data_IF_476843336959
#
_entry.id   IF_476843336959
#
_cell.length_a   1.000
_cell.length_b   1.000
_cell.length_c   1.000
_cell.angle_alpha   90.00
_cell.angle_beta   90.00
_cell.angle_gamma   90.00
#
_symmetry.space_group_name_H-M   'P 1'
#
loop_
_entity.id
_entity.type
_entity.pdbx_description
1 polymer ?
#
# COMPACT_ATOMS: atom_id res chain seq x y z
N UNK A 1 5.96 -1.41 14.16
CA UNK A 1 5.40 -2.23 14.26
C UNK A 1 3.81 -1.54 14.08
N UNK A 2 3.04 -2.22 13.06
CA UNK A 2 2.03 -1.05 13.71
C UNK A 2 0.61 -2.57 13.15
N UNK A 3 -0.33 -1.80 13.56
CA UNK A 3 -1.43 -2.98 13.64
C UNK A 3 -2.66 -2.13 13.39
N UNK A 4 -3.85 -2.44 12.40
CA UNK A 4 -4.71 -1.79 12.31
C UNK A 4 -6.12 -3.12 12.37
N UNK A 5 -7.30 -2.99 12.83
CA UNK A 5 -8.47 -3.77 12.83
C UNK A 5 -9.18 -3.60 11.15
N UNK A 6 -9.15 -4.38 10.48
CA UNK A 6 -10.13 -3.85 9.38
C UNK A 6 -11.29 -4.06 10.26
N UNK A 7 -12.26 -3.36 9.50
CA UNK A 7 -13.99 -3.30 9.57
C UNK A 7 -14.62 -4.96 9.47
N UNK A 8 -13.67 -5.39 8.72
CA UNK A 8 -14.27 -6.98 8.51
C UNK A 8 -13.92 -7.88 9.83
N UNK A 9 -13.25 -7.33 10.83
CA UNK A 9 -12.62 -8.02 12.13
C UNK A 9 -11.61 -8.51 11.79
N UNK A 10 -10.46 -8.95 10.71
CA UNK A 10 -8.99 -9.41 10.75
C UNK A 10 -8.60 -8.27 10.68
N UNK A 11 -7.38 -8.58 11.90
CA UNK A 11 -6.10 -7.24 12.07
C UNK A 11 -5.05 -7.61 11.16
N UNK A 12 -4.53 -6.56 10.46
CA UNK A 12 -4.16 -6.38 9.44
C UNK A 12 -2.35 -5.64 10.60
N UNK A 13 -1.20 -6.05 9.70
CA UNK A 13 0.03 -5.98 10.31
C UNK A 13 1.27 -5.64 9.54
N UNK A 14 1.72 -5.10 9.86
CA UNK A 14 3.63 -4.92 8.66
C UNK A 14 4.19 -5.36 9.74
N UNK A 15 4.07 -6.52 10.25
CA UNK A 15 5.09 -7.14 11.02
C UNK A 15 5.67 -8.22 10.18
N UNK A 16 5.53 -8.83 10.03
CA UNK A 16 6.08 -9.95 8.50
C UNK A 16 6.60 -9.25 7.48
N UNK A 17 7.09 -9.94 7.12
CA UNK A 17 8.19 -9.78 5.70
C UNK A 17 8.59 -11.36 5.04
N UNK A 18 8.02 -11.67 3.89
CA UNK A 18 7.46 -10.93 3.01
C UNK A 18 5.56 -10.64 3.73
N UNK A 19 5.07 -9.81 3.46
CA UNK A 19 3.12 -9.38 3.50
C UNK A 19 2.88 -8.95 2.72
N UNK A 20 1.70 -9.45 2.65
CA UNK A 20 0.37 -9.37 1.93
C UNK A 20 -0.55 -7.89 2.26
N UNK A 21 -0.39 -7.16 3.31
CA UNK A 21 -0.97 -6.89 3.82
C UNK A 21 -0.33 -4.89 3.09
N UNK A 22 0.38 -5.04 3.19
CA UNK A 22 1.34 -3.39 3.06
C UNK A 22 1.83 -3.54 1.15
N UNK A 23 1.19 -2.65 0.37
CA UNK A 23 1.63 -2.04 -0.63
C UNK A 23 2.32 -1.62 -1.12
N UNK A 24 3.46 -1.29 -1.64
CA UNK A 24 3.91 -0.60 -2.42
C UNK A 24 3.31 -0.11 -4.00
N UNK A 25 2.93 1.21 -3.95
CA UNK A 25 2.06 2.07 -4.99
C UNK A 25 2.23 2.87 -5.12
N UNK A 26 2.74 3.36 -6.57
CA UNK A 26 2.99 4.33 -7.13
C UNK A 26 1.98 4.78 -7.95
N UNK A 27 1.80 6.33 -8.28
CA UNK A 27 1.24 6.67 -9.39
C UNK A 27 1.86 6.41 -10.40
N UNK A 28 1.07 6.22 -11.77
CA UNK A 28 1.87 6.38 -13.66
C UNK A 28 2.98 7.37 -13.30
N UNK A 29 3.01 8.61 -12.80
CA UNK A 29 3.87 9.86 -12.82
C UNK A 29 5.08 9.49 -12.01
N UNK A 30 4.64 8.92 -10.88
CA UNK A 30 5.70 8.65 -9.93
C UNK A 30 6.38 7.39 -10.35
N UNK A 31 5.99 6.43 -11.42
CA UNK A 31 6.36 5.41 -11.72
C UNK A 31 7.82 5.79 -12.83
N UNK A 32 6.60 6.62 -14.44
CA UNK A 32 7.73 7.27 -15.22
C UNK A 32 8.60 7.99 -14.50
N UNK A 33 8.85 8.61 -13.69
CA UNK A 33 10.07 8.95 -12.99
C UNK A 33 10.65 8.36 -12.52
N UNK A 34 10.07 7.37 -12.00
CA UNK A 34 11.47 6.36 -11.37
C UNK A 34 12.33 5.60 -12.63
N UNK A 35 11.39 5.07 -13.20
CA UNK A 35 12.23 4.46 -14.92
C UNK A 35 12.82 5.56 -15.78
N UNK A 36 12.80 6.69 -15.27
CA UNK A 36 13.69 7.95 -16.44
C UNK A 36 14.61 8.04 -15.61
N UNK A 37 15.28 7.55 -14.66
CA UNK A 37 16.45 7.96 -13.87
C UNK A 37 17.86 7.65 -14.49
N UNK A 38 17.60 6.55 -15.31
CA UNK A 38 18.32 5.68 -16.55
C UNK A 38 18.78 4.23 -16.95
N UNK A 39 19.33 3.95 -17.76
CA UNK A 39 18.97 2.92 -18.68
C UNK A 39 18.57 1.22 -18.58
N UNK A 40 19.10 1.19 -16.99
CA UNK A 40 17.98 0.00 -15.81
C UNK A 40 17.96 0.43 -14.51
N UNK A 41 16.70 0.04 -13.98
CA UNK A 41 16.00 -0.20 -12.89
C UNK A 41 16.98 -0.90 -11.71
N UNK A 42 17.84 -0.75 -10.80
CA UNK A 42 18.30 -0.86 -9.62
C UNK A 42 16.85 -0.91 -8.40
N UNK A 43 16.22 -2.29 -8.03
CA UNK A 43 15.39 -1.91 -7.53
C UNK A 43 15.52 -1.58 -5.72
N UNK A 44 17.12 -1.51 -5.82
CA UNK A 44 17.76 -0.84 -4.06
C UNK A 44 17.47 0.54 -4.03
N UNK A 45 17.48 0.99 -5.28
CA UNK A 45 17.27 2.42 -5.72
C UNK A 45 15.67 3.34 -5.70
N UNK A 46 14.87 2.27 -5.85
CA UNK A 46 12.78 2.47 -5.94
C UNK A 46 13.04 3.23 -4.45
N UNK A 47 12.51 4.44 -4.50
CA UNK A 47 12.08 5.36 -3.66
C UNK A 47 11.24 4.19 -2.61
N UNK A 48 11.07 4.84 -1.36
CA UNK A 48 9.76 4.54 -1.05
C UNK A 48 8.68 5.31 -1.77
N UNK A 49 7.22 4.72 -1.79
CA UNK A 49 5.89 5.62 -2.16
C UNK A 49 5.70 6.69 -0.82
N UNK A 50 5.44 7.84 -1.50
CA UNK A 50 4.93 8.71 -0.09
C UNK A 50 3.34 8.24 0.51
N UNK A 51 3.11 6.85 0.37
CA UNK A 51 1.58 6.63 1.13
C UNK A 51 2.24 5.52 1.67
N UNK A 52 1.83 4.96 2.19
CA UNK A 52 1.65 3.40 2.86
C UNK A 52 0.30 3.28 2.52
N UNK A 53 -0.10 2.06 1.91
CA UNK A 53 -1.20 1.32 1.39
C UNK A 53 -1.08 0.20 1.93
N UNK A 54 -2.76 -0.27 2.74
CA UNK A 54 -2.40 -1.06 3.11
C UNK A 54 -4.12 -2.05 2.84
N UNK A 55 -4.02 -3.31 2.38
CA UNK A 55 -5.27 -4.08 1.53
C UNK A 55 -5.83 -5.16 2.87
N UNK A 56 -6.83 -5.29 3.20
CA UNK A 56 -7.15 -6.24 3.42
C UNK A 56 -7.05 -7.75 3.65
N UNK A 57 -6.47 -8.34 3.27
CA UNK A 57 -6.43 -9.86 3.15
C UNK A 57 -7.71 -10.86 2.99
N UNK A 58 -8.96 -10.09 3.30
CA UNK A 58 -10.11 -10.93 3.38
C UNK A 58 -11.25 -9.97 2.73
N UNK A 59 -11.48 -8.96 2.91
CA UNK A 59 -12.47 -7.87 2.49
C UNK A 59 -11.82 -6.94 1.48
N UNK A 60 -10.75 -7.52 1.01
CA UNK A 60 -10.36 -6.21 -0.29
C UNK A 60 -10.11 -5.05 0.25
N UNK A 61 -10.70 -4.31 1.15
CA UNK A 61 -10.73 -2.91 1.40
C UNK A 61 -9.30 -2.64 1.66
N UNK A 62 -8.76 -1.20 1.46
CA UNK A 62 -7.71 -0.64 0.54
C UNK A 62 -7.45 0.57 2.08
N UNK A 63 -6.41 0.81 2.94
CA UNK A 63 -6.51 1.81 3.33
C UNK A 63 -5.33 2.98 3.25
N UNK A 64 -5.66 4.32 2.69
CA UNK A 64 -3.89 4.97 2.64
C UNK A 64 -3.64 5.41 3.41
N UNK A 65 -2.79 5.49 4.14
CA UNK A 65 -2.08 6.47 5.01
C UNK A 65 -0.90 7.38 4.76
N UNK A 66 -1.55 8.53 5.73
CA UNK A 66 0.01 9.54 5.63
C UNK A 66 0.42 9.49 7.23
N UNK A 67 1.91 9.11 6.98
CA UNK A 67 2.57 8.79 8.77
C UNK A 67 1.40 7.77 8.97
N UNK A 68 1.13 8.54 10.03
CA UNK A 68 0.02 7.55 11.59
C UNK A 68 -1.21 7.77 11.16
N UNK A 69 -2.05 8.05 10.22
CA UNK A 69 -2.66 8.67 9.75
C UNK A 69 -3.90 8.44 8.50
N UNK A 70 -4.87 7.65 8.71
CA UNK A 70 -5.58 6.89 7.78
C UNK A 70 -6.29 8.07 7.19
N UNK A 71 -5.77 8.71 5.41
CA UNK A 71 -6.64 9.54 5.05
C UNK A 71 -7.72 9.17 3.58
N UNK A 72 -7.63 8.43 3.16
CA UNK A 72 -8.34 7.19 2.54
C UNK A 72 -8.59 5.57 2.87
N UNK A 73 -10.00 5.63 2.43
CA UNK A 73 -10.45 4.12 2.64
C UNK A 73 -11.05 3.87 1.20
N UNK A 74 -10.82 3.11 0.36
CA UNK A 74 -11.63 1.88 -0.72
C UNK A 74 -12.13 0.88 -0.12
N UNK A 75 -13.43 0.67 -0.56
CA UNK A 75 -14.20 -0.70 -0.88
C UNK A 75 -14.65 -1.32 -2.17
N UNK A 76 -14.41 -2.48 -2.00
CA UNK A 76 -15.35 -3.12 -3.62
C UNK A 76 -16.93 -2.31 -3.32
N UNK A 77 -17.20 -1.66 -4.90
CA UNK A 77 -18.25 -1.88 -5.00
C UNK A 77 -19.43 -2.98 -4.61
N UNK A 78 -20.16 -2.71 -3.75
CA UNK A 78 -21.16 -4.14 -3.75
C UNK A 78 -21.98 -4.05 -5.39
N UNK A 79 -22.20 -5.54 -5.82
CA UNK A 79 -22.79 -5.99 -7.09
C UNK A 79 -23.97 -5.84 -6.01
N UNK A 80 -24.90 -4.75 -6.46
CA UNK A 80 -26.91 -5.06 -6.14
C UNK A 80 -26.85 -5.33 -7.38
#
# INVERSE_FOLDING_TARGET
MARLQCKCGVTLSNSNAPNDVELRVYTDKEWDDIINLGDSIDPVTIPFPQYDVWRCTNCERIYVFDGDTVIKTYVLENDE
#
